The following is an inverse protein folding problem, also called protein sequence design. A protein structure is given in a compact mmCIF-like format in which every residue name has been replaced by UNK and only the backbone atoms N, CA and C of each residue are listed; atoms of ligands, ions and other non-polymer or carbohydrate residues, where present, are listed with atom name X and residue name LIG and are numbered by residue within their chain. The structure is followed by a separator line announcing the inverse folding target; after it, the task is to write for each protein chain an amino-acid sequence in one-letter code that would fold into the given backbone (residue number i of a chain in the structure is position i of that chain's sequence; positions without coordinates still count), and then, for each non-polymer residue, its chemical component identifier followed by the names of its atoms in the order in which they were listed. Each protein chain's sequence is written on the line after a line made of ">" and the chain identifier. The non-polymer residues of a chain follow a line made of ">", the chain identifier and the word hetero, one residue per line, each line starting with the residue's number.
data_IF_653267940533
#
_entry.id   IF_653267940533
#
_cell.length_a   1.000
_cell.length_b   1.000
_cell.length_c   1.000
_cell.angle_alpha   90.00
_cell.angle_beta   90.00
_cell.angle_gamma   90.00
#
_symmetry.space_group_name_H-M   'P 1'
#
loop_
_entity.id
_entity.type
_entity.pdbx_description
1 polymer ?
#
# COMPACT_ATOMS: atom_id res chain seq x y z
N UNK A 1 -25.64 10.28 6.31
CA UNK A 1 -24.60 10.71 5.68
C UNK A 1 -25.08 12.43 5.01
N UNK A 2 -24.95 13.92 4.83
CA UNK A 2 -25.35 14.59 4.38
C UNK A 2 -25.00 15.34 2.90
N UNK A 3 -24.25 14.08 2.60
CA UNK A 3 -23.17 14.63 1.12
C UNK A 3 -22.26 15.13 1.19
N UNK A 4 -21.89 15.34 2.58
CA UNK A 4 -20.82 15.74 2.55
C UNK A 4 -19.55 15.19 1.98
N UNK A 5 -19.52 13.56 1.49
CA UNK A 5 -18.30 12.87 1.46
C UNK A 5 -18.68 11.91 -0.50
N UNK A 6 -18.12 12.19 -1.08
CA UNK A 6 -18.65 11.36 -2.35
C UNK A 6 -17.50 10.15 -2.40
N UNK A 7 -16.48 9.65 -1.94
CA UNK A 7 -16.32 8.48 -1.41
C UNK A 7 -14.94 8.54 -0.66
N UNK A 8 -14.94 7.07 -0.09
CA UNK A 8 -14.13 6.45 0.82
C UNK A 8 -13.17 5.40 0.87
N UNK A 9 -11.88 5.89 1.10
CA UNK A 9 -10.85 4.30 0.17
C UNK A 9 -10.59 4.18 1.74
N UNK A 10 -10.93 3.03 2.18
CA UNK A 10 -10.54 2.21 3.48
C UNK A 10 -9.52 1.08 3.69
N UNK A 11 -8.66 0.07 4.07
CA UNK A 11 -7.96 -1.11 3.75
C UNK A 11 -9.00 -2.46 4.07
N UNK A 12 -9.56 -3.70 3.90
CA UNK A 12 -10.23 -4.39 3.97
C UNK A 12 -10.35 -4.87 5.09
N UNK A 13 -9.16 -5.14 5.91
CA UNK A 13 -8.93 -5.85 7.10
C UNK A 13 -10.08 -4.52 7.95
N UNK A 14 -9.69 -3.37 7.94
CA UNK A 14 -10.43 -2.71 8.56
C UNK A 14 -11.80 -2.51 8.89
N UNK A 15 -12.57 -2.80 7.46
CA UNK A 15 -13.96 -2.32 7.02
C UNK A 15 -14.37 -4.11 7.73
N UNK A 16 -13.50 -5.24 7.65
CA UNK A 16 -14.15 -5.98 8.84
C UNK A 16 -14.00 -6.21 10.03
N UNK A 17 -12.86 -5.48 10.83
CA UNK A 17 -12.48 -5.51 12.37
C UNK A 17 -13.43 -4.50 12.69
N UNK A 18 -13.69 -3.40 12.03
CA UNK A 18 -14.14 -1.72 12.93
C UNK A 18 -15.47 -1.73 12.58
N UNK A 19 -16.04 -2.31 11.18
CA UNK A 19 -17.54 -2.50 10.80
C UNK A 19 -18.12 -3.23 10.13
N UNK A 20 -17.96 -4.39 10.38
CA UNK A 20 -18.41 -5.80 10.33
C UNK A 20 -20.20 -5.87 9.69
N UNK A 21 -20.93 -4.77 10.57
CA UNK A 21 -22.49 -5.08 10.42
C UNK A 21 -22.33 -3.96 9.09
N UNK A 22 -21.63 -3.15 7.96
CA UNK A 22 -21.47 -2.46 6.89
C UNK A 22 -21.32 -3.62 5.71
N UNK A 23 -20.90 -4.97 5.98
CA UNK A 23 -20.98 -6.23 5.36
C UNK A 23 -21.86 -6.78 5.77
N UNK A 24 -22.47 -7.31 7.03
CA UNK A 24 -23.40 -8.11 7.08
C UNK A 24 -24.92 -7.81 6.62
N UNK A 25 -25.05 -5.73 7.13
CA UNK A 25 -26.41 -5.80 6.40
C UNK A 25 -26.57 -4.87 5.45
N UNK A 26 -25.22 -4.90 4.44
CA UNK A 26 -25.30 -4.17 2.83
C UNK A 26 -25.48 -2.88 3.29
N UNK A 27 -24.71 -2.06 4.27
CA UNK A 27 -25.50 -0.61 4.30
C UNK A 27 -24.00 0.65 3.74
N UNK A 28 -23.31 -0.20 2.53
CA UNK A 28 -22.03 0.28 1.76
C UNK A 28 -21.93 -0.42 0.75
N UNK A 29 -21.93 0.25 -0.68
CA UNK A 29 -21.32 0.07 -1.59
C UNK A 29 -19.90 -0.20 -2.09
N UNK A 30 -19.02 -1.17 -2.14
CA UNK A 30 -17.81 -1.23 -2.73
C UNK A 30 -17.52 -1.29 -4.35
N UNK A 31 -17.29 -0.51 -4.45
CA UNK A 31 -17.44 -0.53 -6.16
C UNK A 31 -15.64 -0.74 -7.10
N UNK A 32 -14.31 -0.58 -6.30
CA UNK A 32 -13.31 -0.98 -6.72
C UNK A 32 -12.47 -1.77 -5.68
N UNK A 33 -11.29 -1.92 -5.96
CA UNK A 33 -10.06 -2.97 -4.87
C UNK A 33 -9.03 -1.95 -5.41
N UNK A 34 -7.75 -1.79 -4.72
CA UNK A 34 -6.35 -1.91 -4.99
C UNK A 34 -5.89 -2.41 -4.12
N UNK A 35 -5.44 -3.71 -5.23
CA UNK A 35 -4.28 -5.05 -4.55
C UNK A 35 -3.08 -4.32 -4.28
N UNK A 36 -2.57 -4.56 -2.50
CA UNK A 36 -1.75 -4.22 -2.20
C UNK A 36 -1.21 -4.71 -1.10
N UNK A 37 0.32 -5.81 -1.75
CA UNK A 37 0.49 -6.04 -3.10
C UNK A 37 0.12 -6.34 -4.18
N UNK A 38 0.44 -6.14 -5.65
CA UNK A 38 -0.74 -6.97 -6.51
C UNK A 38 -0.36 -8.27 -6.28
N UNK A 39 -1.80 -9.09 -6.50
CA UNK A 39 -2.37 -10.27 -6.52
C UNK A 39 -2.63 -10.75 -4.98
N UNK A 40 -2.12 -9.66 -4.32
CA UNK A 40 -2.74 -9.77 -2.58
C UNK A 40 -4.18 -9.26 -2.29
N UNK A 41 -5.39 -10.23 -2.46
CA UNK A 41 -6.76 -9.87 -2.70
C UNK A 41 -7.35 -10.51 -1.88
N UNK A 42 -7.91 -9.76 -0.53
CA UNK A 42 -9.07 -10.12 0.33
C UNK A 42 -9.69 -10.87 -0.77
N UNK A 43 -10.54 -12.25 0.08
CA UNK A 43 -11.37 -13.23 -0.56
C UNK A 43 -12.91 -12.34 -0.53
N UNK A 44 -13.04 -11.76 0.41
CA UNK A 44 -14.38 -11.41 0.21
C UNK A 44 -15.28 -10.23 -1.28
N UNK A 45 -13.91 -9.29 -1.07
CA UNK A 45 -13.78 -8.49 -2.17
C UNK A 45 -13.59 -8.77 -3.63
N UNK A 46 -13.36 -9.83 -3.59
CA UNK A 46 -12.48 -10.81 -4.88
C UNK A 46 -13.28 -10.58 -6.53
N UNK A 47 -14.38 -10.32 -6.16
CA UNK A 47 -15.47 -9.64 -6.92
C UNK A 47 -14.87 -8.83 -7.83
N UNK A 48 -14.80 -7.54 -7.09
CA UNK A 48 -14.35 -6.22 -7.47
C UNK A 48 -13.76 -5.87 -8.58
N UNK A 49 -13.65 -4.77 -9.38
CA UNK A 49 -13.04 -4.31 -10.20
C UNK A 49 -11.58 -3.76 -9.26
N UNK A 50 -10.49 -4.59 -10.42
CA UNK A 50 -9.24 -3.74 -9.82
C UNK A 50 -8.77 -2.64 -10.38
N UNK A 51 -8.59 -1.74 -9.78
CA UNK A 51 -8.28 -0.07 -10.13
C UNK A 51 -7.05 0.32 -11.40
N UNK A 52 -6.33 -0.62 -11.59
CA UNK A 52 -5.33 -0.53 -12.50
C UNK A 52 -6.63 -1.12 -13.79
N UNK A 53 -7.75 -1.71 -13.59
CA UNK A 53 -8.33 -2.21 -14.68
C UNK A 53 -8.87 -1.14 -15.72
N UNK A 54 -9.25 0.12 -14.54
CA UNK A 54 -9.91 1.23 -15.41
C UNK A 54 -9.07 2.23 -16.07
N UNK A 55 -7.13 1.90 -16.47
CA UNK A 55 -6.36 2.47 -16.94
C UNK A 55 -6.24 2.27 -18.38
N UNK A 56 -6.39 3.33 -18.60
CA UNK A 56 -6.93 3.50 -19.91
C UNK A 56 -5.55 3.57 -20.69
N UNK A 57 -4.63 4.58 -20.40
CA UNK A 57 -3.40 4.93 -21.06
C UNK A 57 -1.80 4.18 -20.16
N UNK A 58 -0.87 4.08 -20.68
CA UNK A 58 0.33 3.71 -20.14
C UNK A 58 0.82 4.58 -18.99
N UNK A 59 0.45 5.69 -19.17
CA UNK A 59 0.94 6.66 -18.38
C UNK A 59 -0.28 6.39 -16.63
N UNK A 60 -1.94 6.33 -16.83
CA UNK A 60 -2.43 6.11 -15.90
C UNK A 60 -2.33 4.72 -14.90
N UNK A 61 -1.61 3.74 -16.13
CA UNK A 61 -0.86 2.31 -15.32
C UNK A 61 -0.02 2.86 -14.28
N UNK A 62 1.21 3.87 -15.06
CA UNK A 62 2.21 4.40 -14.03
C UNK A 62 1.70 4.73 -12.89
N UNK A 63 1.10 5.26 -12.88
CA UNK A 63 0.39 6.33 -11.59
C UNK A 63 -0.17 5.25 -10.86
N UNK A 64 -1.09 4.12 -11.25
CA UNK A 64 -1.81 3.58 -10.17
C UNK A 64 -0.38 2.11 -9.79
N UNK A 65 0.85 2.32 -10.40
CA UNK A 65 1.98 1.58 -10.34
C UNK A 65 2.48 2.34 -8.73
N UNK A 66 2.75 3.39 -9.16
CA UNK A 66 3.34 4.32 -8.19
C UNK A 66 2.78 4.18 -6.66
N UNK A 67 1.11 4.42 -6.99
CA UNK A 67 0.61 4.44 -5.98
C UNK A 67 0.51 3.42 -5.02
N UNK A 68 0.41 1.96 -5.70
CA UNK A 68 0.82 0.82 -5.08
C UNK A 68 1.86 0.81 -4.09
N UNK A 69 3.28 0.99 -5.27
CA UNK A 69 4.07 1.02 -4.96
C UNK A 69 4.92 1.73 -3.19
N UNK A 70 4.23 3.45 -2.99
CA UNK A 70 4.30 3.91 -1.62
C UNK A 70 3.32 3.48 -0.72
N UNK A 71 2.03 2.38 -0.96
CA UNK A 71 1.29 2.02 -0.56
C UNK A 71 1.78 0.77 0.31
N UNK A 72 2.61 0.01 -0.66
CA UNK A 72 3.62 -1.44 -0.04
C UNK A 72 4.58 -0.94 0.91
N UNK A 73 5.55 0.14 0.35
CA UNK A 73 6.65 0.92 1.33
C UNK A 73 6.25 0.91 2.48
N UNK A 74 5.23 1.01 2.34
CA UNK A 74 5.07 2.53 3.81
C UNK A 74 5.67 3.23 4.35
N UNK A 75 6.88 3.26 5.34
CA UNK A 75 7.63 3.92 5.80
C UNK A 75 8.63 3.36 6.12
N UNK A 76 9.73 3.16 4.67
CA UNK A 76 10.91 2.23 4.42
C UNK A 76 12.13 3.22 5.52
N UNK A 77 13.03 1.99 5.94
CA UNK A 77 14.38 2.79 6.24
C UNK A 77 15.39 2.66 5.47
N UNK A 78 15.80 3.70 5.27
CA UNK A 78 16.77 4.37 3.95
C UNK A 78 17.88 4.58 4.45
N UNK A 79 19.21 4.51 3.84
CA UNK A 79 20.38 4.50 4.10
C UNK A 79 20.85 5.82 2.97
N UNK A 80 22.10 6.52 3.58
CA UNK A 80 22.62 7.13 2.40
C UNK A 80 23.19 6.75 1.54
N UNK A 81 23.17 7.73 0.44
CA UNK A 81 23.63 6.61 -1.23
C UNK A 81 25.29 6.96 -0.81
N UNK A 82 26.02 5.67 -1.16
CA UNK A 82 27.58 5.34 -1.07
C UNK A 82 27.81 4.83 0.84
N UNK A 83 26.54 4.09 1.20
CA UNK A 83 26.64 3.40 2.35
C UNK A 83 27.96 2.17 1.86
N UNK A 84 28.56 1.73 2.41
CA UNK A 84 29.22 0.31 2.13
C UNK A 84 28.15 -1.01 2.49
N UNK A 85 28.29 -2.08 1.72
CA UNK A 85 27.62 -2.93 1.18
C UNK A 85 27.42 -3.70 2.57
N UNK A 86 28.48 -4.24 3.19
CA UNK A 86 28.14 -4.67 4.43
C UNK A 86 27.77 -4.02 5.99
N UNK A 87 28.05 -2.86 5.47
CA UNK A 87 26.99 -2.29 6.77
C UNK A 87 25.42 -2.47 6.29
N UNK A 88 24.83 -2.55 5.13
CA UNK A 88 23.77 -2.61 4.77
C UNK A 88 23.38 -3.87 4.85
N UNK A 89 24.34 -4.82 4.39
CA UNK A 89 24.00 -6.46 5.07
C UNK A 89 23.48 -6.55 6.05
N UNK A 90 23.98 -5.83 7.41
CA UNK A 90 24.33 -6.18 8.75
C UNK A 90 22.80 -5.49 9.04
N UNK A 91 22.40 -4.57 8.47
CA UNK A 91 21.12 -3.75 8.91
C UNK A 91 19.66 -4.64 8.19
N UNK A 92 20.09 -5.20 7.25
CA UNK A 92 18.65 -5.93 6.35
C UNK A 92 18.74 -7.40 7.47
N UNK A 93 19.81 -7.62 7.74
CA UNK A 93 19.95 -8.98 9.01
C UNK A 93 19.66 -8.97 9.90
N UNK A 94 19.49 -7.57 10.48
CA UNK A 94 18.85 -7.47 11.75
C UNK A 94 17.43 -7.41 11.72
N UNK A 95 16.55 -7.11 10.74
CA UNK A 95 15.21 -6.59 10.03
C UNK A 95 14.69 -8.18 9.81
N UNK A 96 15.54 -8.90 8.93
CA UNK A 96 14.82 -10.43 8.80
C UNK A 96 15.00 -11.37 10.10
N UNK A 97 15.90 -10.91 11.10
CA UNK A 97 15.78 -11.65 12.35
C UNK A 97 14.64 -11.30 12.86
N UNK A 98 14.44 -10.19 12.90
CA UNK A 98 13.37 -9.79 13.91
C UNK A 98 11.86 -10.03 13.34
N UNK A 99 12.17 -9.93 12.04
CA UNK A 99 10.93 -10.28 11.22
C UNK A 99 10.30 -11.84 11.46
N UNK A 100 11.55 -12.48 11.53
CA UNK A 100 11.48 -13.47 11.37
C UNK A 100 10.71 -14.66 13.11
N UNK A 101 11.07 -13.48 14.39
CA UNK A 101 11.24 -13.90 16.05
C UNK A 101 9.45 -14.24 15.95
N UNK A 102 8.91 -15.02 16.54
CA UNK A 102 7.86 -14.97 16.91
C UNK A 102 7.53 -14.31 17.93
N UNK A 103 8.50 -13.60 19.08
CA UNK A 103 8.38 -12.74 20.08
C UNK A 103 7.89 -11.81 19.55
N UNK A 104 8.47 -11.54 18.53
CA UNK A 104 7.62 -9.92 17.93
C UNK A 104 6.88 -10.05 17.78
N UNK A 105 5.90 -11.02 16.88
CA UNK A 105 4.95 -10.88 16.40
C UNK A 105 3.40 -11.54 17.72
N UNK A 106 4.26 -11.99 18.56
CA UNK A 106 3.24 -11.60 19.84
C UNK A 106 3.46 -10.18 20.27
N UNK A 107 4.33 -9.83 20.36
CA UNK A 107 4.95 -8.12 21.09
C UNK A 107 3.95 -7.71 19.96
N UNK A 108 4.17 -7.41 19.05
CA UNK A 108 2.95 -6.73 17.81
C UNK A 108 2.11 -7.25 18.01
N UNK A 109 1.27 -8.13 18.05
CA UNK A 109 -0.08 -8.21 18.33
C UNK A 109 -0.63 -8.07 19.60
N UNK A 110 0.10 -7.82 20.76
CA UNK A 110 -0.34 -7.50 22.06
C UNK A 110 -0.24 -5.83 22.02
N UNK A 111 0.20 -5.16 20.73
CA UNK A 111 0.32 -3.59 20.78
C UNK A 111 -0.55 -3.40 19.79
N UNK A 112 -0.82 -3.73 18.67
CA UNK A 112 -1.57 -3.47 17.86
C UNK A 112 -2.44 -3.89 17.79
N UNK A 113 -3.29 -5.01 18.53
CA UNK A 113 -4.46 -5.94 18.16
C UNK A 113 -4.41 -6.36 17.04
N UNK A 114 -2.98 -6.49 15.95
CA UNK A 114 -3.28 -6.65 14.72
C UNK A 114 -1.93 -7.51 14.26
N UNK A 115 -2.33 -8.52 13.33
CA UNK A 115 -0.91 -9.25 13.04
C UNK A 115 0.39 -8.85 12.11
N UNK A 116 1.36 -9.04 12.11
CA UNK A 116 2.60 -8.03 11.75
C UNK A 116 2.61 -8.66 10.16
N UNK A 117 2.44 -7.78 9.15
CA UNK A 117 2.91 -8.04 7.87
C UNK A 117 3.73 -7.69 7.46
N UNK A 118 5.33 -7.82 8.16
CA UNK A 118 6.54 -6.57 7.59
C UNK A 118 6.99 -7.10 5.92
N UNK A 119 7.24 -6.29 5.17
CA UNK A 119 8.02 -6.44 4.16
C UNK A 119 9.61 -6.73 4.17
N UNK A 120 10.29 -7.07 3.41
CA UNK A 120 11.47 -8.18 3.77
C UNK A 120 12.53 -7.34 3.03
N UNK A 121 13.58 -6.94 3.59
CA UNK A 121 14.36 -6.01 2.85
C UNK A 121 14.96 -6.78 1.48
N UNK A 122 14.87 -7.51 0.58
CA UNK A 122 14.73 -7.99 -1.07
C UNK A 122 13.33 -7.42 -1.81
N UNK A 123 12.51 -7.44 -0.92
CA UNK A 123 11.25 -7.07 -1.52
C UNK A 123 10.63 -5.62 -1.37
N UNK A 124 11.65 -4.94 -0.24
CA UNK A 124 11.14 -3.18 -0.38
C UNK A 124 12.40 -2.96 -1.18
N UNK A 125 13.53 -3.50 -1.46
CA UNK A 125 14.79 -2.41 -2.82
C UNK A 125 13.90 -3.29 -4.06
N UNK A 126 12.98 -3.98 -4.41
CA UNK A 126 12.56 -4.33 -5.74
C UNK A 126 11.67 -3.62 -6.09
N UNK A 127 10.20 -3.15 -4.84
CA UNK A 127 9.43 -2.28 -5.02
C UNK A 127 10.14 -1.05 -5.29
N UNK A 128 10.81 -0.38 -4.44
CA UNK A 128 11.71 0.82 -4.44
C UNK A 128 12.25 0.85 -6.06
N UNK A 129 13.43 -0.47 -6.56
CA UNK A 129 13.43 -0.08 -7.90
C UNK A 129 12.14 0.00 -8.86
N UNK A 130 11.42 -0.57 -9.04
CA UNK A 130 10.56 -0.45 -9.62
C UNK A 130 9.20 0.78 -9.85
N UNK A 131 9.35 1.62 -9.14
CA UNK A 131 8.51 2.67 -9.37
C UNK A 131 8.99 3.73 -10.51
N UNK A 132 7.68 3.89 -10.96
CA UNK A 132 8.23 4.76 -12.24
C UNK A 132 9.11 6.24 -11.80
N UNK A 133 9.87 6.49 -12.76
CA UNK A 133 11.19 7.63 -12.24
C UNK A 133 10.53 8.88 -13.72
N UNK A 134 9.39 8.21 -14.65
CA UNK A 134 9.10 9.64 -15.79
C UNK A 134 9.24 10.72 -14.83
N UNK A 135 9.20 11.69 -15.19
CA UNK A 135 9.10 13.51 -14.53
C UNK A 135 7.82 13.78 -15.00
N UNK A 136 7.21 13.30 -16.38
CA UNK A 136 5.50 13.67 -16.08
C UNK A 136 4.45 12.89 -15.27
N UNK A 137 4.97 11.87 -14.99
CA UNK A 137 4.23 10.70 -14.11
C UNK A 137 4.51 11.18 -12.57
N UNK A 138 5.37 11.77 -12.14
CA UNK A 138 6.44 12.14 -10.77
C UNK A 138 5.14 13.37 -10.46
N UNK A 139 5.25 14.23 -11.27
CA UNK A 139 4.46 15.70 -11.46
C UNK A 139 2.61 15.73 -11.36
N UNK A 140 2.47 14.74 -12.37
CA UNK A 140 0.98 14.36 -11.81
C UNK A 140 0.88 13.86 -10.57
N UNK A 141 1.60 12.54 -10.33
CA UNK A 141 0.82 12.29 -9.28
C UNK A 141 1.53 13.26 -7.62
N UNK A 142 2.38 14.17 -7.88
CA UNK A 142 2.55 14.90 -7.00
C UNK A 142 1.14 16.00 -6.61
N UNK A 143 0.58 16.12 -8.09
CA UNK A 143 -1.01 16.72 -7.91
C UNK A 143 -1.92 16.25 -7.35
N UNK A 144 -2.01 14.78 -7.60
CA UNK A 144 -2.61 13.89 -7.09
C UNK A 144 -2.78 13.47 -5.52
N UNK A 145 -1.79 13.62 -5.18
CA UNK A 145 -1.10 13.48 -3.49
C UNK A 145 -1.42 15.12 -3.13
N UNK A 146 -1.33 16.22 -3.63
CA UNK A 146 -1.51 17.41 -3.21
C UNK A 146 -2.58 17.99 -2.53
N UNK A 147 -3.19 19.25 -1.45
CA UNK A 147 -4.39 19.64 -1.56
C UNK A 147 -4.43 20.89 -2.64
N UNK A 148 -3.72 20.60 -3.85
CA UNK A 148 -4.47 21.30 -5.01
C UNK A 148 -5.34 20.57 -5.68
N UNK A 149 -6.08 21.74 -6.87
CA UNK A 149 -7.28 21.43 -7.71
C UNK A 149 -6.22 20.13 -9.04
N UNK A 150 -7.00 18.84 -8.98
CA UNK A 150 -7.00 17.83 -9.91
C UNK A 150 -6.38 18.47 -11.19
N UNK A 151 -5.77 17.33 -12.32
CA UNK A 151 -5.08 18.12 -13.67
C UNK A 151 -6.27 17.92 -13.73
N UNK A 152 -7.15 18.99 -15.29
CA UNK A 152 -8.32 18.51 -16.06
C UNK A 152 -7.94 17.38 -17.11
N UNK A 153 -9.35 16.08 -16.93
CA UNK A 153 -9.25 14.72 -17.78
C UNK A 153 -9.42 15.05 -19.60
#
# INVERSE_FOLDING_TARGET
>A
MRGEIDARATSADTVFRRNPEWLEKDLVDFHAIIEVPKGDQHPRFAHLPEIESFARSEKDRKLVTMQRAFRVTGQPFVLPPGTPKDRVEILQEAFRKTYRDPEFHKAYKKLAADDATPLMPEAHEKTIREIPRDPEVIEIFKKIVSAGPLPPR
#
